data_IF_849618364623
#
_entry.id   IF_849618364623
#
_cell.length_a   1.000
_cell.length_b   1.000
_cell.length_c   1.000
_cell.angle_alpha   90.00
_cell.angle_beta   90.00
_cell.angle_gamma   90.00
#
_symmetry.space_group_name_H-M   'P 1'
#
loop_
_entity.id
_entity.type
_entity.pdbx_description
1 polymer ?
#
# COMPACT_ATOMS: atom_id res chain seq x y z
N UNK A 1 -18.60 12.41 -10.28
CA UNK A 1 -17.42 13.29 -10.85
C UNK A 1 -17.06 14.12 -9.00
N UNK A 2 -17.84 13.61 -8.10
CA UNK A 2 -17.05 14.32 -6.84
C UNK A 2 -16.24 13.01 -6.12
N UNK A 3 -16.49 12.05 -6.59
CA UNK A 3 -15.45 10.62 -5.79
C UNK A 3 -14.13 10.70 -6.59
N UNK A 4 -14.55 11.07 -8.24
CA UNK A 4 -13.11 10.52 -8.74
C UNK A 4 -11.83 11.85 -8.66
N UNK A 5 -12.32 13.14 -8.67
CA UNK A 5 -11.69 14.30 -7.85
C UNK A 5 -11.65 14.11 -6.30
N UNK A 6 -11.95 13.26 -5.48
CA UNK A 6 -11.66 12.79 -4.33
C UNK A 6 -10.40 11.90 -4.15
N UNK A 7 -10.70 11.19 -4.87
CA UNK A 7 -9.57 9.61 -5.46
C UNK A 7 -8.35 10.30 -5.31
N UNK A 8 -8.31 11.52 -6.73
CA UNK A 8 -7.27 12.02 -7.33
C UNK A 8 -6.76 12.88 -5.83
N UNK A 9 -7.14 13.80 -5.35
CA UNK A 9 -6.70 14.60 -4.14
C UNK A 9 -5.99 13.40 -3.50
N UNK A 10 -6.43 12.76 -2.89
CA UNK A 10 -6.47 11.31 -2.03
C UNK A 10 -4.76 10.92 -2.71
N UNK A 11 -4.98 10.55 -3.57
CA UNK A 11 -3.62 10.32 -4.35
C UNK A 11 -3.03 11.14 -4.76
N UNK A 12 -2.61 11.89 -4.59
CA UNK A 12 -1.85 12.86 -4.91
C UNK A 12 -1.00 13.30 -3.37
N UNK A 13 -1.94 13.71 -2.65
CA UNK A 13 -1.41 13.89 -1.31
C UNK A 13 -0.75 12.67 -0.46
N UNK A 14 -1.22 12.02 -0.78
CA UNK A 14 -0.50 10.53 0.26
C UNK A 14 0.39 9.68 -0.43
N UNK A 15 0.54 9.94 -2.16
CA UNK A 15 2.12 9.53 -3.04
C UNK A 15 2.88 10.58 -2.39
N UNK A 16 2.65 12.01 -2.47
CA UNK A 16 3.52 13.45 -1.89
C UNK A 16 4.33 12.24 -0.52
N UNK A 17 3.41 12.48 0.66
CA UNK A 17 3.71 12.14 1.59
C UNK A 17 4.21 10.73 1.61
N UNK A 18 3.84 9.87 0.87
CA UNK A 18 4.74 8.44 0.54
C UNK A 18 5.92 8.79 0.05
N UNK A 19 6.50 9.64 -0.94
CA UNK A 19 7.61 9.79 -1.59
C UNK A 19 8.45 10.74 -0.45
N UNK A 20 7.84 11.74 0.27
CA UNK A 20 8.03 12.01 1.06
C UNK A 20 9.05 11.28 2.44
N UNK A 21 8.60 10.56 2.99
CA UNK A 21 8.26 9.66 3.80
C UNK A 21 9.65 8.31 3.96
N UNK A 22 9.37 7.84 2.49
CA UNK A 22 9.82 6.62 2.18
C UNK A 22 9.47 5.39 2.48
N UNK A 23 8.51 5.29 3.19
CA UNK A 23 7.67 4.63 3.91
C UNK A 23 6.87 3.36 2.76
N UNK A 24 6.50 4.21 1.82
CA UNK A 24 4.95 3.59 0.73
C UNK A 24 3.96 3.18 1.55
N UNK A 25 3.37 4.32 0.89
CA UNK A 25 1.86 5.00 1.47
C UNK A 25 0.95 4.12 1.88
N UNK A 26 0.63 2.70 2.22
CA UNK A 26 0.22 1.75 2.89
C UNK A 26 -0.39 1.95 3.92
N UNK A 27 0.20 3.06 4.92
CA UNK A 27 -0.17 2.95 6.46
C UNK A 27 -0.91 4.25 6.14
N UNK A 28 -0.63 4.76 5.40
CA UNK A 28 -1.59 6.17 5.10
C UNK A 28 -2.88 6.06 3.98
N UNK A 29 -2.54 5.06 3.10
CA UNK A 29 -3.75 5.02 1.93
C UNK A 29 -4.71 3.50 2.40
N UNK A 30 -4.41 2.87 2.98
CA UNK A 30 -5.41 1.85 3.43
C UNK A 30 -6.39 2.35 4.38
N UNK A 31 -6.18 3.27 5.79
CA UNK A 31 -7.35 3.48 7.01
C UNK A 31 -8.30 4.90 5.62
N UNK A 32 -7.18 5.19 5.00
CA UNK A 32 -8.10 6.75 4.44
C UNK A 32 -9.58 6.41 2.64
N UNK A 33 -8.63 4.88 2.05
CA UNK A 33 -9.59 4.33 1.59
C UNK A 33 -10.74 3.52 2.23
N UNK A 34 -10.51 3.02 3.53
CA UNK A 34 -11.41 2.51 3.79
C UNK A 34 -12.67 3.71 4.50
N UNK A 35 -12.18 4.78 4.91
CA UNK A 35 -12.77 5.46 5.00
C UNK A 35 -14.14 6.16 4.24
N UNK A 36 -13.49 6.19 2.92
CA UNK A 36 -14.05 6.75 1.67
C UNK A 36 -14.89 5.69 2.01
N UNK A 37 -14.59 4.36 1.22
CA UNK A 37 -15.53 3.44 1.12
C UNK A 37 -16.81 3.18 2.19
N UNK A 38 -16.29 3.52 3.22
CA UNK A 38 -17.13 3.27 4.28
C UNK A 38 -18.48 3.98 3.95
N UNK A 39 -17.96 5.58 3.42
CA UNK A 39 -19.35 6.62 3.04
C UNK A 39 -20.08 6.16 2.17
N UNK A 40 -20.17 4.94 0.94
CA UNK A 40 -20.42 4.59 -0.20
C UNK A 40 -21.81 3.55 0.06
N UNK A 41 -23.36 3.60 -0.11
CA UNK A 41 -23.58 2.44 -0.07
C UNK A 41 -23.56 1.55 -0.84
N UNK A 42 -23.36 1.53 -1.97
CA UNK A 42 -22.67 1.61 -3.56
C UNK A 42 -22.00 -0.09 -3.30
N UNK A 43 -21.28 -0.46 -2.09
CA UNK A 43 -20.07 -1.39 -1.93
C UNK A 43 -20.37 -2.18 -0.56
N UNK A 44 -20.77 -3.74 -0.73
CA UNK A 44 -21.08 -4.22 0.20
C UNK A 44 -19.85 -3.95 1.25
N UNK A 45 -20.09 -3.52 2.40
CA UNK A 45 -19.18 -3.77 3.65
C UNK A 45 -18.17 -4.82 3.77
N UNK A 46 -18.84 -5.87 3.19
CA UNK A 46 -17.82 -7.61 3.13
C UNK A 46 -16.70 -7.31 2.74
N UNK A 47 -16.88 -6.68 1.31
CA UNK A 47 -15.56 -6.82 0.35
C UNK A 47 -14.88 -5.35 0.73
N UNK A 48 -15.02 -4.59 1.62
CA UNK A 48 -14.33 -2.41 1.65
C UNK A 48 -12.81 -3.26 2.03
N UNK A 49 -13.23 -3.64 2.66
CA UNK A 49 -11.88 -4.05 3.42
C UNK A 49 -10.73 -4.80 2.08
N UNK A 50 -11.31 -5.92 1.90
CA UNK A 50 -10.33 -6.65 0.40
C UNK A 50 -9.79 -5.24 -0.83
N UNK A 51 -10.68 -4.52 -0.88
CA UNK A 51 -10.70 -3.67 -1.95
C UNK A 51 -9.69 -2.51 -1.77
N UNK A 52 -9.80 -2.13 -0.32
CA UNK A 52 -8.60 -1.09 0.12
C UNK A 52 -7.44 -1.44 -0.22
N UNK A 53 -7.22 -2.42 0.50
CA UNK A 53 -6.51 -3.36 0.76
C UNK A 53 -5.46 -4.03 -0.55
N UNK A 54 -6.05 -4.30 -1.86
CA UNK A 54 -5.78 -4.67 -2.81
C UNK A 54 -5.45 -2.92 -3.71
N UNK A 55 -6.30 -2.49 -3.73
CA UNK A 55 -6.22 -1.01 -4.14
C UNK A 55 -4.46 -0.25 -3.71
N UNK A 56 -4.26 -0.35 -2.02
CA UNK A 56 -3.21 0.02 -1.87
C UNK A 56 -2.26 -0.37 -2.07
N UNK A 57 -2.13 -1.79 -2.01
CA UNK A 57 -0.91 -2.69 -2.71
C UNK A 57 -0.70 -2.19 -4.06
N UNK A 58 -1.57 -2.35 -4.68
CA UNK A 58 -1.20 -1.75 -6.41
C UNK A 58 -0.82 -0.63 -6.52
N UNK A 59 -1.01 0.36 -5.66
CA UNK A 59 -0.60 1.64 -5.63
C UNK A 59 1.11 1.67 -4.88
N UNK A 60 1.24 0.84 -3.79
CA UNK A 60 2.71 0.47 -3.45
C UNK A 60 3.65 -0.08 -4.21
N UNK A 61 3.10 -0.77 -5.44
CA UNK A 61 4.02 -1.62 -6.39
C UNK A 61 4.15 -0.67 -7.37
N UNK A 62 3.61 0.47 -7.76
CA UNK A 62 4.34 1.34 -8.73
C UNK A 62 4.24 2.50 -8.02
N UNK A 63 4.58 2.91 -7.02
CA UNK A 63 5.18 3.92 -5.94
C UNK A 63 6.51 3.28 -6.13
N UNK A 64 6.92 1.96 -5.24
CA UNK A 64 8.35 1.45 -4.90
C UNK A 64 8.82 1.34 -6.15
N UNK A 65 8.28 1.13 -7.41
CA UNK A 65 9.26 0.98 -8.29
C UNK A 65 9.76 2.29 -9.21
N UNK A 66 8.96 3.46 -8.88
CA UNK A 66 9.38 4.76 -9.23
C UNK A 66 10.55 4.93 -8.13
N UNK A 67 10.06 4.89 -7.10
CA UNK A 67 11.67 4.87 -5.94
C UNK A 67 12.62 4.54 -5.99
N UNK A 68 12.53 2.91 -6.78
CA UNK A 68 13.85 2.31 -7.23
C UNK A 68 14.69 3.00 -7.98
N UNK A 69 13.79 3.72 -9.04
CA UNK A 69 14.36 4.28 -10.46
C UNK A 69 15.22 5.43 -9.81
N UNK A 70 14.42 6.01 -8.98
CA UNK A 70 15.17 7.61 -8.47
C UNK A 70 16.05 7.18 -7.73
N UNK A 71 16.19 6.15 -7.18
CA UNK A 71 17.29 5.64 -6.22
C UNK A 71 18.64 5.24 -7.08
N UNK A 72 18.08 4.18 -7.47
CA UNK A 72 19.30 4.18 -8.58
C UNK A 72 19.86 5.27 -9.45
N UNK A 73 19.65 6.00 -9.87
CA UNK A 73 20.08 7.21 -10.80
C UNK A 73 20.88 7.76 -9.81
N UNK A 74 20.39 7.43 -8.62
CA UNK A 74 21.55 8.30 -7.55
C UNK A 74 22.70 7.56 -7.22
N UNK A 75 22.73 6.39 -7.34
CA UNK A 75 23.80 5.51 -6.84
C UNK A 75 23.76 5.07 -5.61
N UNK A 76 22.74 5.43 -4.70
CA UNK A 76 22.60 4.88 -3.52
C UNK A 76 21.83 3.56 -3.05
N UNK A 77 22.04 2.79 -4.29
CA UNK A 77 21.79 1.40 -3.73
C UNK A 77 22.96 -0.03 -3.51
N UNK A 78 22.69 -0.22 -2.48
CA UNK A 78 23.76 -1.39 -2.00
C UNK A 78 23.31 -2.50 -2.74
N UNK A 79 23.38 -3.42 -3.97
CA UNK A 79 22.76 -4.43 -4.12
C UNK A 79 23.06 -5.62 -3.51
N UNK A 80 24.44 -5.43 -2.62
CA UNK A 80 24.04 -6.85 -1.82
C UNK A 80 23.91 -6.46 -0.95
N UNK A 81 24.00 -6.05 0.06
CA UNK A 81 22.24 -5.51 0.99
C UNK A 81 21.52 -6.12 0.55
N UNK A 82 20.72 -5.49 -0.88
CA UNK A 82 19.12 -6.14 -1.11
C UNK A 82 19.01 -7.05 -1.50
N UNK A 83 20.11 -8.23 -2.23
CA UNK A 83 19.89 -9.39 -2.47
C UNK A 83 20.43 -10.33 -0.82
N UNK A 84 20.26 -9.53 0.33
CA UNK A 84 20.70 -10.29 1.72
C UNK A 84 19.13 -10.32 2.36
N UNK A 85 18.51 -8.97 2.46
CA UNK A 85 17.26 -8.92 2.84
C UNK A 85 16.30 -9.52 1.94
N UNK A 86 16.43 -9.36 0.71
CA UNK A 86 15.24 -9.57 0.08
C UNK A 86 14.73 -11.24 0.56
N UNK A 87 15.76 -12.02 0.64
CA UNK A 87 14.96 -13.62 1.40
C UNK A 87 14.39 -13.58 3.07
N UNK A 88 14.76 -12.52 3.56
CA UNK A 88 14.38 -12.75 4.70
C UNK A 88 12.79 -11.64 4.50
N UNK A 89 12.96 -10.56 3.68
CA UNK A 89 11.60 -9.92 3.52
C UNK A 89 10.23 -10.82 2.66
N UNK A 90 11.03 -11.96 1.81
CA UNK A 90 10.05 -13.16 1.19
C UNK A 90 9.56 -13.69 2.03
N UNK A 91 10.54 -14.35 2.92
CA UNK A 91 9.84 -15.35 4.74
C UNK A 91 9.21 -14.24 5.30
N UNK A 92 9.35 -13.14 5.75
CA UNK A 92 8.40 -12.41 6.54
C UNK A 92 7.27 -12.13 5.95
N UNK A 93 7.07 -11.70 4.67
CA UNK A 93 6.21 -11.36 4.02
C UNK A 93 4.53 -12.34 3.50
N UNK A 94 5.47 -14.14 3.86
CA UNK A 94 5.17 -15.31 3.58
C UNK A 94 4.35 -15.63 4.76
N UNK A 95 5.24 -15.20 5.37
CA UNK A 95 4.79 -15.84 7.33
C UNK A 95 3.45 -15.04 7.75
N UNK A 96 3.72 -13.50 7.51
CA UNK A 96 2.76 -12.50 7.75
C UNK A 96 1.74 -12.70 7.02
N UNK A 97 1.14 -12.98 5.93
CA UNK A 97 0.15 -13.42 5.31
C UNK A 97 -0.73 -14.47 5.39
N UNK A 98 0.20 -15.69 5.80
CA UNK A 98 -0.10 -16.65 6.49
C UNK A 98 -0.89 -16.62 7.88
N UNK A 99 -0.21 -15.88 8.36
CA UNK A 99 -0.69 -15.56 10.04
C UNK A 99 -1.76 -14.39 10.18
N UNK A 100 -1.63 -13.53 9.40
CA UNK A 100 -3.10 -12.55 8.88
C UNK A 100 -3.93 -13.38 8.53
N UNK A 101 -3.89 -14.29 7.82
CA UNK A 101 -5.33 -15.71 7.38
C UNK A 101 -5.96 -16.45 8.28
N UNK A 102 -5.53 -16.81 9.47
CA UNK A 102 -5.41 -16.89 10.53
C UNK A 102 -6.40 -15.95 11.83
N UNK A 103 -6.30 -14.88 11.63
CA UNK A 103 -7.05 -13.82 12.09
C UNK A 103 -8.08 -13.87 11.77
N UNK A 104 -9.39 -14.21 11.72
CA UNK A 104 -10.78 -13.97 11.22
C UNK A 104 -10.70 -12.58 10.85
N UNK A 105 -11.31 -12.25 9.46
CA UNK A 105 -12.51 -11.04 9.32
C UNK A 105 -13.92 -10.67 10.13
N UNK A 106 -13.92 -11.87 10.78
CA UNK A 106 -15.20 -11.56 12.05
C UNK A 106 -15.56 -10.74 12.44
N UNK A 107 -14.48 -10.01 13.11
CA UNK A 107 -14.50 -9.21 14.25
C UNK A 107 -13.93 -7.57 13.82
N UNK A 108 -14.02 -7.00 12.73
CA UNK A 108 -14.16 -5.79 12.85
C UNK A 108 -15.12 -5.11 11.68
#
# INVERSE_FOLDING_TARGET
MITLLSLLALGAVAGILAGLLGVGGGTIIVPVLIWIFHGYPEIPTANVMHVALATSLATIVITSLSSITAHQKQGAIDWPVVWRLTPGIIVGALAGSVSASFLSSDSL
#
